data_IF_932953410803
#
_entry.id   IF_932953410803
#
_cell.length_a   1.000
_cell.length_b   1.000
_cell.length_c   1.000
_cell.angle_alpha   90.00
_cell.angle_beta   90.00
_cell.angle_gamma   90.00
#
_symmetry.space_group_name_H-M   'P 1'
#
loop_
_entity.id
_entity.type
_entity.pdbx_description
1 polymer ?
#
# COMPACT_ATOMS: atom_id res chain seq x y z
N UNK A 1 -18.22 8.69 -33.00
CA UNK A 1 -17.83 8.79 -31.29
C UNK A 1 -16.43 9.38 -31.42
N UNK A 2 -16.51 10.40 -30.51
CA UNK A 2 -15.32 11.43 -30.52
C UNK A 2 -14.42 10.98 -29.68
N UNK A 3 -13.25 10.51 -29.35
CA UNK A 3 -12.33 9.97 -28.77
C UNK A 3 -11.72 11.25 -28.03
N UNK A 4 -12.50 11.36 -26.15
CA UNK A 4 -12.31 12.43 -25.56
C UNK A 4 -10.36 12.18 -24.95
N UNK A 5 -9.13 13.02 -25.62
CA UNK A 5 -8.26 12.92 -24.98
C UNK A 5 -8.06 14.12 -23.85
N UNK A 6 -7.31 13.37 -22.49
CA UNK A 6 -7.09 13.94 -21.17
C UNK A 6 -5.88 14.47 -21.11
N UNK A 7 -5.13 15.53 -20.42
CA UNK A 7 -4.03 15.45 -20.22
C UNK A 7 -3.71 15.08 -18.88
N UNK A 8 -2.63 14.19 -18.65
CA UNK A 8 -2.11 13.76 -17.31
C UNK A 8 -0.90 14.98 -16.67
N UNK A 9 -1.30 15.37 -16.05
CA UNK A 9 0.10 16.79 -15.17
C UNK A 9 1.08 15.76 -14.30
N UNK A 10 2.63 16.42 -14.29
CA UNK A 10 3.26 15.79 -13.48
C UNK A 10 3.90 14.57 -14.51
N UNK A 11 3.25 14.09 -15.37
CA UNK A 11 3.84 12.91 -16.09
C UNK A 11 5.23 13.24 -16.81
N UNK A 12 6.32 12.32 -17.09
CA UNK A 12 7.35 12.78 -17.63
C UNK A 12 6.90 11.43 -18.71
N UNK A 13 7.55 11.80 -19.64
CA UNK A 13 7.37 11.25 -20.94
C UNK A 13 8.45 10.27 -20.86
N UNK A 14 8.15 8.72 -21.53
CA UNK A 14 9.82 7.49 -20.96
C UNK A 14 10.80 7.78 -22.01
N UNK A 15 9.91 8.42 -23.33
CA UNK A 15 11.05 8.25 -24.47
C UNK A 15 12.31 9.43 -24.41
N UNK A 16 11.12 10.53 -24.19
CA UNK A 16 11.93 12.11 -24.57
C UNK A 16 12.35 12.83 -22.92
N UNK A 17 11.48 12.34 -21.86
CA UNK A 17 11.83 13.10 -20.54
C UNK A 17 11.33 14.03 -20.22
N UNK A 18 10.67 14.37 -21.34
CA UNK A 18 9.47 15.73 -21.35
C UNK A 18 8.46 15.73 -20.46
N UNK A 19 8.64 16.63 -18.98
CA UNK A 19 7.19 16.59 -18.19
C UNK A 19 6.02 17.33 -19.04
N UNK A 20 4.86 16.66 -18.68
CA UNK A 20 3.76 17.53 -18.79
C UNK A 20 3.01 17.22 -20.42
N UNK A 21 3.66 16.20 -21.59
CA UNK A 21 3.00 15.95 -22.74
C UNK A 21 2.56 14.70 -22.54
N UNK A 22 2.04 13.79 -21.59
CA UNK A 22 1.68 12.83 -21.67
C UNK A 22 0.06 12.98 -21.73
N UNK A 23 -0.95 12.71 -22.39
CA UNK A 23 -2.33 12.59 -23.14
C UNK A 23 -3.17 11.04 -22.55
N UNK A 24 -4.15 11.13 -22.27
CA UNK A 24 -4.80 9.24 -22.05
C UNK A 24 -6.04 9.21 -23.13
N UNK A 25 -6.56 8.28 -23.43
CA UNK A 25 -7.83 8.18 -24.26
C UNK A 25 -8.36 6.96 -24.47
N UNK A 26 -9.06 6.52 -24.82
CA UNK A 26 -10.03 5.47 -25.28
C UNK A 26 -9.49 4.95 -26.58
N UNK A 27 -9.12 3.76 -26.79
CA UNK A 27 -8.91 3.90 -28.29
C UNK A 27 -9.65 1.73 -28.67
N UNK A 28 -10.06 1.32 -28.79
CA UNK A 28 -10.68 0.08 -29.21
C UNK A 28 -10.79 -0.18 -27.93
N UNK A 29 -11.30 0.21 -26.94
CA UNK A 29 -11.46 -0.24 -25.47
C UNK A 29 -10.61 -0.71 -24.58
N UNK A 30 -9.50 0.33 -24.93
CA UNK A 30 -8.31 0.17 -24.16
C UNK A 30 -7.79 1.32 -24.18
N UNK A 31 -7.04 1.85 -22.70
CA UNK A 31 -6.88 3.31 -22.51
C UNK A 31 -5.70 3.31 -23.01
N UNK A 32 -5.28 4.20 -24.11
CA UNK A 32 -3.88 4.56 -24.78
C UNK A 32 -3.36 5.75 -23.73
N UNK A 33 -1.92 5.72 -23.67
CA UNK A 33 -1.43 7.07 -23.39
C UNK A 33 -0.74 7.76 -24.27
N UNK A 34 -0.83 8.68 -24.66
CA UNK A 34 0.25 9.31 -26.36
C UNK A 34 1.14 10.50 -25.40
N UNK A 35 2.12 10.68 -25.89
CA UNK A 35 3.00 11.86 -25.58
C UNK A 35 3.21 12.60 -26.83
N UNK A 36 2.09 13.81 -26.68
CA UNK A 36 2.11 14.92 -28.06
C UNK A 36 3.17 15.46 -28.19
N UNK A 37 4.55 15.32 -27.49
CA UNK A 37 6.02 15.51 -28.30
C UNK A 37 6.70 14.49 -29.09
N UNK A 38 6.59 13.60 -28.95
CA UNK A 38 7.61 12.69 -29.43
C UNK A 38 6.88 11.59 -29.90
N UNK A 39 5.35 11.41 -30.45
CA UNK A 39 4.83 10.22 -30.35
C UNK A 39 4.22 9.04 -29.46
N UNK A 40 5.16 8.82 -28.75
CA UNK A 40 5.26 7.53 -27.71
C UNK A 40 3.68 7.20 -27.32
N UNK A 41 3.55 6.19 -27.71
CA UNK A 41 2.34 6.08 -27.18
C UNK A 41 2.33 4.09 -26.41
N UNK A 42 1.56 4.14 -25.73
CA UNK A 42 1.26 2.94 -24.76
C UNK A 42 0.25 2.52 -24.65
N UNK A 43 -0.41 1.26 -24.04
CA UNK A 43 -1.17 0.69 -24.05
C UNK A 43 -1.69 0.32 -22.74
N UNK A 44 -1.97 0.48 -21.77
CA UNK A 44 -2.23 0.15 -20.39
C UNK A 44 -3.98 -0.81 -20.32
N UNK A 45 -3.17 -2.21 -20.98
CA UNK A 45 -4.40 -3.28 -20.49
C UNK A 45 -4.67 -3.50 -19.12
N UNK A 46 -5.71 -3.12 -18.42
CA UNK A 46 -5.89 -3.60 -17.55
C UNK A 46 -5.32 -4.76 -16.72
N UNK A 47 -4.52 -4.85 -16.56
CA UNK A 47 -3.79 -6.12 -15.71
C UNK A 47 -4.59 -6.06 -14.65
N UNK A 48 -5.22 -7.26 -14.59
CA UNK A 48 -6.35 -7.89 -13.50
C UNK A 48 -6.22 -7.34 -12.12
N UNK A 49 -7.16 -7.03 -11.09
CA UNK A 49 -6.77 -7.13 -9.98
C UNK A 49 -6.05 -7.98 -9.38
N UNK A 50 -4.88 -7.59 -9.13
CA UNK A 50 -3.52 -9.27 -8.62
C UNK A 50 -4.31 -9.40 -7.51
N UNK A 51 -4.30 -10.86 -7.95
CA UNK A 51 -4.94 -12.13 -7.21
C UNK A 51 -4.16 -11.88 -5.77
N UNK A 52 -4.52 -11.44 -4.44
CA UNK A 52 -3.61 -11.47 -3.62
C UNK A 52 -2.93 -12.83 -2.70
N UNK A 53 -1.41 -12.31 -3.15
CA UNK A 53 -0.26 -13.38 -2.86
C UNK A 53 -0.28 -14.27 -1.48
N UNK A 54 -0.81 -15.29 -1.68
CA UNK A 54 -1.01 -15.84 -0.44
C UNK A 54 0.33 -15.89 0.32
N UNK A 55 0.42 -15.13 1.52
CA UNK A 55 1.21 -14.63 2.15
C UNK A 55 1.45 -15.63 3.58
N UNK A 56 2.03 -16.22 4.06
CA UNK A 56 2.31 -16.49 5.63
C UNK A 56 1.37 -15.82 6.47
N UNK A 57 1.40 -14.80 6.69
CA UNK A 57 0.50 -14.30 7.58
C UNK A 57 -0.77 -14.12 7.83
N UNK A 58 -1.86 -14.67 6.34
CA UNK A 58 -2.82 -14.41 6.43
C UNK A 58 -3.49 -15.92 6.25
N UNK A 59 -3.07 -17.03 7.04
CA UNK A 59 -3.21 -18.03 7.71
C UNK A 59 -4.17 -17.51 8.79
N UNK A 60 -5.88 -18.35 8.51
CA UNK A 60 -6.72 -17.92 9.47
C UNK A 60 -5.97 -18.66 10.60
N UNK A 61 -5.99 -18.47 11.81
CA UNK A 61 -5.09 -19.37 13.00
C UNK A 61 -6.13 -20.29 13.48
N UNK A 62 -5.78 -21.31 12.78
CA UNK A 62 -7.01 -22.56 13.24
C UNK A 62 -5.65 -22.88 14.85
N UNK A 63 -5.61 -22.23 16.09
CA UNK A 63 -5.28 -21.97 16.99
C UNK A 63 -6.24 -22.53 17.96
N UNK A 64 -6.08 -24.21 18.65
CA UNK A 64 -5.88 -24.80 19.74
C UNK A 64 -5.64 -23.86 20.73
N UNK A 65 -6.57 -23.24 22.00
CA UNK A 65 -6.18 -22.13 22.49
C UNK A 65 -5.01 -23.07 23.60
N UNK A 66 -3.41 -22.92 23.51
CA UNK A 66 -2.74 -23.42 24.84
C UNK A 66 -3.32 -22.81 26.33
N UNK A 67 -3.73 -23.60 27.16
CA UNK A 67 -3.84 -24.14 28.29
C UNK A 67 -3.02 -23.14 28.67
N UNK A 68 -3.03 -21.39 29.20
CA UNK A 68 -2.51 -20.69 29.43
C UNK A 68 -2.39 -21.14 31.12
N UNK A 69 -1.43 -21.59 31.96
CA UNK A 69 -1.68 -21.20 33.34
C UNK A 69 -0.72 -20.41 33.79
N UNK A 70 -1.31 -19.75 34.98
CA UNK A 70 -1.08 -18.12 35.48
C UNK A 70 0.27 -18.76 36.70
N UNK A 71 1.34 -17.64 36.36
CA UNK A 71 2.35 -17.32 37.19
C UNK A 71 2.40 -17.28 38.64
N UNK A 72 2.29 -16.94 39.56
CA UNK A 72 2.09 -17.00 41.13
C UNK A 72 2.94 -16.16 41.15
N UNK A 73 3.23 -14.74 41.19
CA UNK A 73 4.44 -14.38 41.96
C UNK A 73 4.33 -13.85 43.15
N UNK A 74 5.53 -14.47 44.16
CA UNK A 74 5.52 -14.00 45.56
C UNK A 74 6.87 -12.57 45.65
N UNK A 75 6.51 -11.73 46.62
CA UNK A 75 6.86 -10.41 46.78
C UNK A 75 8.20 -10.46 47.16
N UNK A 76 9.23 -10.32 46.86
CA UNK A 76 10.71 -10.38 47.16
C UNK A 76 10.99 -9.71 48.62
N UNK A 77 11.03 -10.43 49.89
CA UNK A 77 11.40 -9.99 50.88
C UNK A 77 12.25 -9.08 51.17
N UNK A 78 13.20 -8.96 50.63
CA UNK A 78 14.89 -7.62 50.74
C UNK A 78 14.36 -6.27 50.02
N UNK A 79 13.21 -5.94 49.74
CA UNK A 79 12.98 -4.86 49.15
C UNK A 79 11.88 -3.85 49.94
N UNK A 80 12.79 -3.02 50.84
CA UNK A 80 11.80 -1.79 51.69
C UNK A 80 10.92 -0.62 50.66
N UNK A 81 9.69 -1.00 50.92
CA UNK A 81 9.06 0.18 49.97
C UNK A 81 8.97 1.51 50.33
N UNK A 82 9.51 2.11 49.74
CA UNK A 82 9.33 3.79 49.98
C UNK A 82 8.13 4.27 49.87
N UNK A 83 7.95 4.49 50.86
CA UNK A 83 6.73 5.36 51.41
C UNK A 83 6.44 6.86 50.06
N UNK A 84 5.54 6.86 49.58
CA UNK A 84 5.11 7.78 48.66
C UNK A 84 4.55 9.44 49.86
N UNK A 85 6.03 10.09 49.56
CA UNK A 85 6.08 11.44 50.20
C UNK A 85 4.47 12.25 50.06
N UNK A 86 3.86 12.42 51.14
CA UNK A 86 2.83 12.83 50.99
C UNK A 86 2.86 14.96 50.24
N UNK A 87 2.42 15.04 49.12
CA UNK A 87 2.73 16.32 48.44
C UNK A 87 1.94 17.56 49.83
N UNK A 88 2.31 18.45 50.19
CA UNK A 88 1.67 20.20 50.99
C UNK A 88 0.55 19.80 50.48
#
# INVERSE_FOLDING_TARGET
MSISKRFIAGAVCPRCAIMDRIVVFQENGHEVRECVECGYTDSMAAIGSPAELPTRVNQANASSQPASQPLKFYPNPKRKSKQPRKKP
#
